data_IF_775720294816
#
_entry.id   IF_775720294816
#
_cell.length_a   1.000
_cell.length_b   1.000
_cell.length_c   1.000
_cell.angle_alpha   90.00
_cell.angle_beta   90.00
_cell.angle_gamma   90.00
#
_symmetry.space_group_name_H-M   'P 1'
#
loop_
_entity.id
_entity.type
_entity.pdbx_description
1 polymer ?
#
# COMPACT_ATOMS: atom_id res chain seq x y z
N UNK A 1 3.03 -1.96 -7.75
CA UNK A 1 3.61 -2.99 -6.46
C UNK A 1 2.52 -4.26 -6.87
N UNK A 2 2.50 -5.05 -6.85
CA UNK A 2 1.08 -5.84 -6.37
C UNK A 2 1.80 -6.90 -5.67
N UNK A 3 0.51 -7.28 -4.76
CA UNK A 3 1.50 -8.07 -3.16
C UNK A 3 0.41 -9.30 -3.62
N UNK A 4 -0.29 -9.88 -4.36
CA UNK A 4 -0.99 -10.88 -4.44
C UNK A 4 -0.38 -12.14 -4.20
N UNK A 5 1.00 -12.08 -4.14
CA UNK A 5 2.02 -13.62 -3.88
C UNK A 5 2.66 -13.13 -2.95
N UNK A 6 2.75 -12.39 -2.06
CA UNK A 6 3.41 -12.12 -1.29
C UNK A 6 2.73 -12.47 -0.17
N UNK A 7 3.56 -13.42 0.66
CA UNK A 7 3.06 -13.84 2.26
C UNK A 7 3.09 -12.63 3.04
N UNK A 8 2.24 -12.75 3.57
CA UNK A 8 1.66 -12.01 5.22
C UNK A 8 3.12 -11.36 5.82
N UNK A 9 3.39 -12.26 6.32
CA UNK A 9 4.59 -11.94 6.99
C UNK A 9 5.83 -11.32 6.62
N UNK A 10 6.31 -11.43 5.05
CA UNK A 10 7.14 -10.60 4.26
C UNK A 10 6.40 -9.18 3.93
N UNK A 11 5.30 -9.04 3.72
CA UNK A 11 4.25 -7.93 3.18
C UNK A 11 5.21 -6.54 4.67
N UNK A 12 4.88 -6.54 5.57
CA UNK A 12 5.46 -5.04 6.20
C UNK A 12 6.50 -4.64 5.49
N UNK A 13 8.00 -5.43 5.49
CA UNK A 13 8.95 -5.33 5.22
C UNK A 13 9.05 -5.02 3.57
N UNK A 14 8.51 -5.26 3.15
CA UNK A 14 8.18 -5.24 1.45
C UNK A 14 7.59 -4.23 0.98
N UNK A 15 6.61 -3.87 1.55
CA UNK A 15 5.66 -2.74 1.24
C UNK A 15 6.32 -1.06 1.66
N UNK A 16 6.96 -1.11 3.10
CA UNK A 16 7.93 -0.17 3.69
C UNK A 16 9.09 -0.15 2.82
N UNK A 17 10.31 -1.25 2.40
CA UNK A 17 11.04 -0.95 1.18
C UNK A 17 10.52 -0.31 0.32
N UNK A 18 9.45 -0.70 -0.03
CA UNK A 18 8.97 -0.18 -1.56
C UNK A 18 8.42 1.51 -1.62
N UNK A 19 7.77 1.90 -0.35
CA UNK A 19 7.58 3.25 -0.11
C UNK A 19 8.66 4.39 0.26
N UNK A 20 9.63 3.61 1.18
CA UNK A 20 11.11 4.25 1.28
C UNK A 20 11.92 4.64 -0.29
N UNK A 21 11.44 3.42 -0.84
CA UNK A 21 12.66 3.55 -2.31
C UNK A 21 11.78 4.58 -3.44
N UNK A 22 10.12 4.89 -3.41
CA UNK A 22 9.95 5.70 -4.02
C UNK A 22 8.83 6.99 -3.61
N UNK A 23 9.55 6.93 -2.22
CA UNK A 23 8.98 8.58 -1.95
C UNK A 23 9.12 9.96 -2.73
N UNK A 24 10.31 10.04 -3.35
CA UNK A 24 10.12 10.72 -4.27
C UNK A 24 9.16 10.74 -5.71
N UNK A 25 8.33 9.25 -5.75
CA UNK A 25 7.89 9.10 -7.01
C UNK A 25 6.11 9.18 -6.74
N UNK A 26 6.17 9.53 -5.42
CA UNK A 26 4.20 9.34 -5.32
C UNK A 26 3.77 10.37 -5.93
N UNK A 27 2.57 9.72 -6.39
CA UNK A 27 1.80 9.16 -5.74
C UNK A 27 2.02 7.50 -6.52
N UNK A 28 1.79 6.40 -5.65
CA UNK A 28 2.34 5.06 -6.26
C UNK A 28 0.88 4.03 -5.84
N UNK A 29 0.92 3.00 -6.77
CA UNK A 29 -0.16 2.34 -6.85
C UNK A 29 0.44 1.11 -6.46
N UNK A 30 -0.44 0.37 -5.02
CA UNK A 30 -0.15 -0.94 -4.35
C UNK A 30 -1.85 -1.64 -4.61
N UNK A 31 -1.04 -3.09 -4.90
CA UNK A 31 -2.29 -3.98 -5.29
C UNK A 31 -2.00 -4.75 -4.41
N UNK A 32 -3.64 -4.84 -3.09
CA UNK A 32 -3.39 -5.92 -2.37
C UNK A 32 -4.35 -6.71 -2.62
N UNK A 33 -4.73 -7.13 -3.78
CA UNK A 33 -6.01 -7.83 -4.03
C UNK A 33 -7.04 -8.03 -3.15
N UNK A 34 -8.34 -8.63 -3.09
CA UNK A 34 -9.07 -9.03 -1.78
C UNK A 34 -8.55 -9.25 -0.35
N UNK A 35 -7.41 -9.46 0.01
CA UNK A 35 -6.99 -10.09 1.11
C UNK A 35 -6.95 -8.77 2.28
N UNK A 36 -8.30 -8.99 3.04
CA UNK A 36 -8.51 -7.96 4.38
C UNK A 36 -7.07 -7.49 5.10
N UNK A 37 -6.74 -8.96 5.44
CA UNK A 37 -5.02 -8.75 6.03
C UNK A 37 -4.07 -7.72 5.67
N UNK A 38 -4.05 -7.86 4.15
CA UNK A 38 -2.91 -7.49 3.24
C UNK A 38 -3.41 -5.89 3.41
N UNK A 39 -4.79 -5.50 3.19
CA UNK A 39 -5.26 -3.82 3.09
C UNK A 39 -4.65 -3.06 4.21
N UNK A 40 -4.95 -4.09 5.80
CA UNK A 40 -4.75 -3.32 7.16
C UNK A 40 -3.07 -3.67 7.55
N UNK A 41 -2.25 -4.24 6.95
CA UNK A 41 -0.67 -4.26 6.80
C UNK A 41 -0.24 -2.71 6.03
N UNK A 42 -1.43 -2.99 4.61
CA UNK A 42 -0.92 -1.55 4.21
C UNK A 42 -1.10 -0.51 4.47
N UNK A 43 -2.45 -0.22 5.26
CA UNK A 43 -3.14 1.04 5.84
C UNK A 43 -1.94 1.32 7.19
N UNK A 44 -1.72 0.25 7.86
CA UNK A 44 -0.28 0.48 9.29
C UNK A 44 0.75 1.04 8.76
N UNK A 45 1.78 0.47 7.26
CA UNK A 45 2.62 1.32 7.42
C UNK A 45 2.51 2.45 6.32
N UNK A 46 1.18 2.83 5.71
CA UNK A 46 0.86 4.02 5.23
C UNK A 46 0.95 5.31 6.36
N UNK A 47 0.40 4.80 7.37
CA UNK A 47 0.14 6.08 8.36
C UNK A 47 1.14 5.97 9.37
N UNK A 48 2.02 4.96 9.78
CA UNK A 48 3.25 5.20 10.22
C UNK A 48 4.22 6.18 9.19
N UNK A 49 4.08 6.11 7.51
CA UNK A 49 4.75 7.30 7.03
C UNK A 49 4.02 8.34 6.67
N UNK A 50 3.43 8.28 7.46
CA UNK A 50 2.16 10.36 7.66
C UNK A 50 1.96 10.04 6.00
N UNK A 51 1.66 9.23 5.22
CA UNK A 51 0.62 9.25 4.13
C UNK A 51 -0.65 8.79 4.27
N UNK A 52 -1.13 8.90 2.51
CA UNK A 52 -2.63 8.78 2.89
C UNK A 52 -2.79 7.68 1.64
N UNK A 53 -3.52 7.29 2.13
CA UNK A 53 -3.97 5.85 1.16
C UNK A 53 -5.56 5.96 0.58
N UNK A 54 -6.11 5.70 -0.78
CA UNK A 54 -7.42 5.65 -0.72
C UNK A 54 -7.38 4.67 -2.14
N UNK A 55 -8.72 4.40 -2.79
CA UNK A 55 -8.83 3.30 -2.97
C UNK A 55 -8.65 3.79 -4.56
N UNK A 56 -7.93 2.58 -5.83
CA UNK A 56 -7.41 3.34 -6.83
C UNK A 56 -8.63 3.47 -7.62
N UNK A 57 -9.86 2.92 -7.67
CA UNK A 57 -11.01 2.85 -7.93
C UNK A 57 -12.14 2.33 -7.26
N UNK A 58 -13.02 3.40 -7.55
CA UNK A 58 -14.40 3.19 -6.40
C UNK A 58 -15.29 1.80 -5.93
N UNK A 59 -15.07 0.96 -7.02
CA UNK A 59 -15.54 -0.15 -6.89
C UNK A 59 -14.89 -1.46 -6.96
N UNK A 60 -13.21 -1.46 -6.54
CA UNK A 60 -12.26 -1.67 -6.77
C UNK A 60 -11.42 -1.90 -5.51
N UNK A 61 -11.61 -2.55 -4.37
CA UNK A 61 -10.84 -2.18 -2.95
C UNK A 61 -9.59 -2.79 -3.02
N UNK A 62 -9.08 -3.87 -4.10
CA UNK A 62 -8.20 -3.82 -4.25
C UNK A 62 -6.92 -3.66 -4.44
N UNK A 63 -6.91 -2.39 -5.20
CA UNK A 63 -6.09 -1.71 -5.46
C UNK A 63 -5.89 -0.20 -4.78
N UNK A 64 -4.71 0.44 -4.54
CA UNK A 64 -4.87 1.50 -3.87
C UNK A 64 -3.66 2.27 -4.16
N UNK A 65 -4.15 3.91 -3.81
CA UNK A 65 -3.24 4.74 -4.44
C UNK A 65 -2.23 5.46 -2.73
N UNK A 66 -1.24 5.44 -2.73
CA UNK A 66 -0.21 6.12 -2.31
C UNK A 66 -0.03 7.14 -2.33
N UNK A 67 -0.09 8.44 -1.37
CA UNK A 67 0.11 9.75 -1.87
C UNK A 67 0.33 10.34 -0.43
N UNK A 68 1.31 11.55 -0.41
CA UNK A 68 1.27 12.36 0.81
C UNK A 68 0.18 13.08 0.83
N UNK A 69 0.12 13.25 2.49
CA UNK A 69 -0.86 14.20 2.77
C UNK A 69 -1.10 15.46 2.59
N UNK A 70 -1.88 16.18 2.46
CA UNK A 70 -2.25 17.51 1.69
C UNK A 70 -2.25 18.33 2.55
#
# INVERSE_FOLDING_TARGET
MDLHTILHEDAPGIIENFIILNFLNLPIEIITGNSIDMQCILKEITYKHNLRMAPSHSKNLGSYIINKKL
#
